data_IF_453253008751
#
_entry.id   IF_453253008751
#
_cell.length_a   1.000
_cell.length_b   1.000
_cell.length_c   1.000
_cell.angle_alpha   90.00
_cell.angle_beta   90.00
_cell.angle_gamma   90.00
#
_symmetry.space_group_name_H-M   'P 1'
#
loop_
_entity.id
_entity.type
_entity.pdbx_description
1 polymer ?
#
# COMPACT_ATOMS: atom_id res chain seq x y z
N UNK A 1 -7.20 11.06 9.36
CA UNK A 1 -7.03 9.96 8.13
C UNK A 1 -8.55 10.01 7.75
N UNK A 2 -8.57 9.91 6.29
CA UNK A 2 -9.31 10.21 5.08
C UNK A 2 -10.73 9.08 5.86
N UNK A 3 -12.20 9.23 6.08
CA UNK A 3 -12.56 8.36 6.23
C UNK A 3 -13.49 7.87 4.98
N UNK A 4 -13.24 6.64 4.84
CA UNK A 4 -13.57 5.40 3.23
C UNK A 4 -14.81 5.71 2.88
N UNK A 5 -15.87 5.58 3.89
CA UNK A 5 -17.41 5.94 3.26
C UNK A 5 -17.53 7.39 2.50
N UNK A 6 -16.90 8.36 3.58
CA UNK A 6 -17.50 10.05 2.90
C UNK A 6 -16.29 9.98 1.32
N UNK A 7 -15.58 9.49 1.17
CA UNK A 7 -14.23 9.83 0.16
C UNK A 7 -15.31 9.89 -1.44
N UNK A 8 -14.73 10.58 -1.70
CA UNK A 8 -15.68 10.93 -3.50
C UNK A 8 -14.35 11.15 -3.79
N UNK A 9 -14.55 11.48 -5.43
CA UNK A 9 -13.74 11.45 -6.68
C UNK A 9 -12.73 10.56 -6.62
N UNK A 10 -11.19 11.17 -6.74
CA UNK A 10 -9.86 10.40 -7.05
C UNK A 10 -9.68 9.52 -5.65
N UNK A 11 -10.09 10.24 -4.59
CA UNK A 11 -9.80 9.47 -3.31
C UNK A 11 -10.59 7.85 -3.13
N UNK A 12 -11.67 8.13 -3.82
CA UNK A 12 -12.64 6.95 -3.47
C UNK A 12 -11.89 5.86 -4.57
N UNK A 13 -11.88 6.37 -6.13
CA UNK A 13 -11.14 5.45 -6.60
C UNK A 13 -9.53 4.64 -6.17
N UNK A 14 -8.95 5.76 -5.57
CA UNK A 14 -8.20 5.29 -4.78
C UNK A 14 -7.94 4.16 -3.65
N UNK A 15 -9.37 4.07 -3.04
CA UNK A 15 -9.45 3.19 -2.07
C UNK A 15 -9.39 2.01 -2.73
N UNK A 16 -11.16 2.23 -4.02
CA UNK A 16 -11.61 1.14 -4.72
C UNK A 16 -10.07 0.44 -5.10
N UNK A 17 -8.79 0.90 -5.72
CA UNK A 17 -7.91 0.16 -6.23
C UNK A 17 -7.25 -0.58 -5.11
N UNK A 18 -7.21 0.12 -4.12
CA UNK A 18 -6.35 -0.61 -2.98
C UNK A 18 -7.13 -1.39 -2.52
N UNK A 19 -8.61 -1.63 -2.34
CA UNK A 19 -9.41 -2.92 -1.83
C UNK A 19 -8.95 -3.92 -2.98
N UNK A 20 -8.64 -3.52 -4.49
CA UNK A 20 -8.87 -4.19 -5.10
C UNK A 20 -7.56 -4.93 -5.25
N UNK A 21 -6.64 -4.50 -5.10
CA UNK A 21 -5.04 -5.10 -5.24
C UNK A 21 -4.62 -5.63 -3.44
N UNK A 22 -5.01 -5.17 -2.85
CA UNK A 22 -4.58 -5.36 -0.80
C UNK A 22 -5.72 -6.35 -0.27
N UNK A 23 -6.57 -6.18 -0.81
CA UNK A 23 -8.38 -7.08 -0.07
C UNK A 23 -8.43 -5.80 0.84
N UNK A 24 -8.03 -4.87 1.33
CA UNK A 24 -8.38 -3.96 2.19
C UNK A 24 -8.17 -2.39 1.97
N UNK A 25 -8.74 -1.20 2.29
CA UNK A 25 -8.45 -0.02 3.00
C UNK A 25 -7.24 0.31 4.02
N UNK A 26 -5.35 -0.52 3.67
CA UNK A 26 -5.16 0.21 5.13
C UNK A 26 -5.02 1.69 5.86
N UNK A 27 -4.52 1.74 6.99
CA UNK A 27 -4.73 3.20 7.57
C UNK A 27 -3.64 3.85 6.77
N UNK A 28 -2.31 3.32 6.53
CA UNK A 28 -1.92 4.18 5.43
C UNK A 28 -2.33 4.58 4.07
N UNK A 29 -2.96 3.84 3.55
CA UNK A 29 -3.73 4.29 2.36
C UNK A 29 -4.77 5.81 2.45
N UNK A 30 -5.34 5.63 3.85
CA UNK A 30 -6.21 6.46 4.13
C UNK A 30 -5.32 7.97 4.38
N UNK A 31 -4.12 7.66 4.48
CA UNK A 31 -3.46 8.89 4.91
C UNK A 31 -2.59 9.19 3.47
N UNK A 32 -2.57 8.24 2.55
CA UNK A 32 -1.90 8.69 1.07
C UNK A 32 -3.30 9.08 0.46
N UNK A 33 -4.55 9.84 0.61
CA UNK A 33 -5.35 9.55 0.14
C UNK A 33 -5.71 10.94 -0.40
N UNK A 34 -4.98 11.96 0.68
CA UNK A 34 -5.04 13.83 0.59
C UNK A 34 -3.86 13.71 -0.36
N UNK A 35 -3.08 12.67 -1.17
CA UNK A 35 -2.60 12.82 -2.53
C UNK A 35 -2.61 11.77 -3.81
N UNK A 36 -3.91 11.96 -3.94
CA UNK A 36 -4.90 10.68 -4.14
C UNK A 36 -3.85 10.54 -6.09
N UNK A 37 -3.52 11.22 -6.80
CA UNK A 37 -2.97 11.12 -7.74
C UNK A 37 -1.66 10.36 -8.00
N UNK A 38 -0.36 11.00 -7.47
CA UNK A 38 0.78 10.51 -6.50
C UNK A 38 0.63 8.88 -6.24
N UNK A 39 -0.49 8.53 -5.34
CA UNK A 39 -0.88 7.24 -4.67
C UNK A 39 -1.06 6.38 -4.96
N UNK A 40 -2.21 6.47 -6.13
CA UNK A 40 -1.93 5.73 -7.21
C UNK A 40 -1.05 5.09 -7.77
N UNK A 41 -0.08 6.35 -8.31
CA UNK A 41 1.44 5.44 -9.15
C UNK A 41 2.08 4.61 -7.76
N UNK A 42 2.25 4.98 -6.74
CA UNK A 42 3.16 4.70 -5.43
C UNK A 42 2.17 3.07 -5.66
N UNK A 43 1.07 2.46 -5.43
CA UNK A 43 0.54 1.41 -5.40
C UNK A 43 0.66 0.97 -6.24
N UNK A 44 0.90 1.38 -7.76
CA UNK A 44 1.26 0.09 -8.36
C UNK A 44 2.93 -0.07 -8.46
N UNK A 45 3.65 0.94 -8.19
CA UNK A 45 4.81 0.50 -7.80
C UNK A 45 5.11 -0.44 -6.69
N UNK A 46 4.44 -0.36 -5.77
CA UNK A 46 4.82 -1.21 -4.49
C UNK A 46 4.34 -2.55 -4.41
N UNK A 47 3.97 -2.78 -5.73
CA UNK A 47 3.40 -4.38 -5.86
C UNK A 47 4.72 -5.11 -6.14
N UNK A 48 5.54 -4.94 -6.93
CA UNK A 48 6.77 -5.37 -7.20
C UNK A 48 7.54 -5.77 -5.81
N UNK A 49 7.49 -5.07 -4.39
CA UNK A 49 8.37 -5.71 -3.79
C UNK A 49 7.94 -6.14 -2.61
N UNK A 50 6.24 -6.44 -3.04
CA UNK A 50 5.10 -6.63 -2.00
C UNK A 50 4.15 -8.23 -2.48
N UNK A 51 4.41 -8.60 -3.99
CA UNK A 51 4.07 -10.02 -4.45
C UNK A 51 4.89 -10.63 -5.15
N UNK A 52 4.83 -11.93 -4.79
CA UNK A 52 5.19 -13.19 -6.25
C UNK A 52 5.08 -12.56 -7.36
N UNK A 53 6.09 -13.19 -7.99
CA UNK A 53 6.12 -12.69 -9.45
C UNK A 53 6.59 -11.24 -9.79
N UNK A 54 5.93 -11.15 -11.24
CA UNK A 54 6.29 -9.68 -11.66
C UNK A 54 8.02 -9.57 -11.98
N UNK A 55 8.73 -10.42 -11.93
CA UNK A 55 10.61 -10.39 -12.40
C UNK A 55 11.14 -11.22 -10.97
N UNK A 56 10.24 -11.05 -9.98
CA UNK A 56 11.07 -10.71 -8.32
C UNK A 56 10.91 -12.38 -8.81
N UNK A 57 11.84 -12.86 -7.53
CA UNK A 57 12.76 -14.37 -7.43
C UNK A 57 12.13 -14.77 -5.70
N UNK A 58 11.94 -13.61 -5.02
CA UNK A 58 11.78 -13.75 -3.49
C UNK A 58 10.80 -13.89 -3.21
N UNK A 59 10.29 -14.83 -2.27
CA UNK A 59 9.32 -15.05 -1.85
C UNK A 59 8.63 -14.42 -1.77
N UNK A 60 7.23 -13.74 -1.08
CA UNK A 60 6.81 -12.85 -0.29
C UNK A 60 6.79 -13.00 1.36
N UNK A 61 7.13 -13.95 1.48
CA UNK A 61 7.71 -13.93 3.15
C UNK A 61 9.15 -13.84 3.10
N UNK A 62 9.87 -14.04 2.10
CA UNK A 62 11.40 -13.13 2.58
C UNK A 62 11.52 -11.78 2.47
N UNK A 63 10.29 -10.62 1.65
CA UNK A 63 10.24 -9.58 1.12
C UNK A 63 9.40 -9.49 2.17
N UNK A 64 8.62 -9.72 3.07
CA UNK A 64 7.87 -9.30 4.05
C UNK A 64 8.94 -9.04 5.33
N UNK A 65 9.88 -10.10 5.99
CA UNK A 65 10.64 -9.98 7.04
C UNK A 65 11.76 -8.91 6.87
N UNK A 66 12.30 -8.73 5.55
CA UNK A 66 12.98 -7.45 4.85
C UNK A 66 12.26 -6.41 5.20
N UNK A 67 10.77 -6.23 5.24
CA UNK A 67 10.00 -4.91 5.61
C UNK A 67 10.17 -5.00 6.71
N UNK A 68 9.80 -5.99 7.56
CA UNK A 68 9.26 -5.91 9.06
C UNK A 68 10.96 -5.70 9.91
N UNK A 69 12.24 -6.11 9.30
CA UNK A 69 12.95 -5.75 9.79
C UNK A 69 13.80 -4.36 9.78
N UNK A 70 13.43 -3.98 8.73
CA UNK A 70 13.88 -2.40 8.27
C UNK A 70 13.29 -1.86 9.08
N UNK A 71 12.16 -1.84 9.00
CA UNK A 71 11.19 -1.08 9.94
C UNK A 71 11.02 -0.87 11.42
N UNK A 72 11.33 -1.99 12.10
CA UNK A 72 11.55 -2.03 13.46
C UNK A 72 13.52 -1.67 13.67
N UNK A 73 14.29 -1.62 12.90
CA UNK A 73 16.09 -0.93 13.21
C UNK A 73 14.75 0.87 12.93
N UNK A 74 13.74 1.04 11.86
CA UNK A 74 13.73 2.73 11.87
C UNK A 74 12.43 2.87 12.62
N UNK A 75 12.78 2.19 13.69
CA UNK A 75 11.32 2.24 14.82
C UNK A 75 10.00 2.68 14.80
N UNK A 76 9.47 2.17 13.35
CA UNK A 76 8.18 2.40 12.48
C UNK A 76 7.10 1.86 13.66
N UNK A 77 6.16 1.90 14.30
CA UNK A 77 5.32 1.66 14.97
C UNK A 77 4.06 1.62 14.23
N UNK A 78 3.75 1.35 13.11
CA UNK A 78 2.45 1.59 12.19
C UNK A 78 1.98 0.30 12.06
#
# INVERSE_FOLDING_TARGET
MIDTQAATGEIARYFEACTMFRGRVANSARVWGHIPYIAKFYLLASILPQREGAGTVLSSKIKEMAVLKTSHVNSCAY
#
